data_IF_238401187842
#
_entry.id   IF_238401187842
#
_cell.length_a   1.000
_cell.length_b   1.000
_cell.length_c   1.000
_cell.angle_alpha   90.00
_cell.angle_beta   90.00
_cell.angle_gamma   90.00
#
_symmetry.space_group_name_H-M   'P 1'
#
loop_
_entity.id
_entity.type
_entity.pdbx_description
1 polymer ?
#
# COMPACT_ATOMS: atom_id res chain seq x y z
N UNK A 1 39.59 -4.99 18.99
CA UNK A 1 38.11 -4.62 19.10
C UNK A 1 37.31 -3.99 17.95
N UNK A 2 37.72 -3.29 17.23
CA UNK A 2 37.09 -2.53 15.77
C UNK A 2 36.60 -3.61 14.81
N UNK A 3 37.57 -5.47 14.45
CA UNK A 3 37.53 -5.89 13.48
C UNK A 3 36.35 -6.85 14.04
N UNK A 4 35.56 -6.87 15.33
CA UNK A 4 34.77 -8.04 15.53
C UNK A 4 33.50 -7.00 15.64
N UNK A 5 33.03 -5.72 15.60
CA UNK A 5 32.01 -4.78 15.20
C UNK A 5 31.59 -5.72 14.03
N UNK A 6 32.61 -5.35 12.83
CA UNK A 6 32.13 -5.48 11.77
C UNK A 6 31.86 -7.36 11.43
N UNK A 7 32.31 -7.98 11.87
CA UNK A 7 31.53 -9.55 12.16
C UNK A 7 30.05 -9.85 12.08
N UNK A 8 30.08 -8.78 13.21
CA UNK A 8 28.80 -8.63 13.85
C UNK A 8 27.66 -8.27 13.44
N UNK A 9 28.14 -7.30 12.32
CA UNK A 9 27.51 -6.34 11.41
C UNK A 9 27.01 -7.29 10.41
N UNK A 10 28.04 -8.20 9.73
CA UNK A 10 27.92 -9.05 8.51
C UNK A 10 26.83 -10.38 8.95
N UNK A 11 27.06 -10.94 9.80
CA UNK A 11 26.37 -11.64 10.68
C UNK A 11 24.72 -11.27 10.86
N UNK A 12 24.69 -10.38 11.03
CA UNK A 12 22.79 -9.52 11.47
C UNK A 12 22.40 -9.15 10.67
N UNK A 13 23.42 -9.18 9.39
CA UNK A 13 23.05 -8.98 8.21
C UNK A 13 22.58 -10.18 7.41
N UNK A 14 23.45 -11.01 7.10
CA UNK A 14 23.08 -12.58 6.67
C UNK A 14 21.93 -12.99 7.35
N UNK A 15 21.11 -13.22 8.54
CA UNK A 15 20.18 -13.70 9.22
C UNK A 15 18.93 -12.38 8.73
N UNK A 16 19.15 -11.52 8.74
CA UNK A 16 17.98 -10.31 7.93
C UNK A 16 17.83 -10.76 6.73
N UNK A 17 18.62 -11.47 5.66
CA UNK A 17 18.21 -11.57 4.29
C UNK A 17 17.79 -13.26 4.30
N UNK A 18 17.68 -13.70 5.26
CA UNK A 18 17.48 -15.51 5.50
C UNK A 18 16.32 -15.40 6.25
N UNK A 19 15.58 -14.34 6.71
CA UNK A 19 14.25 -14.57 7.67
C UNK A 19 12.95 -14.64 6.82
N UNK A 20 13.10 -14.18 5.05
CA UNK A 20 12.44 -14.62 4.27
C UNK A 20 11.33 -16.12 3.79
N UNK A 21 12.23 -17.01 4.91
CA UNK A 21 11.37 -18.64 4.38
C UNK A 21 10.83 -19.57 5.57
N UNK A 22 10.89 -18.36 7.02
CA UNK A 22 9.73 -19.01 7.67
C UNK A 22 8.66 -18.50 8.53
N UNK A 23 7.71 -18.52 7.08
CA UNK A 23 6.08 -17.95 8.35
C UNK A 23 5.19 -18.58 8.43
N UNK A 24 5.30 -19.22 9.99
CA UNK A 24 4.52 -20.43 10.25
C UNK A 24 4.41 -19.83 11.85
N UNK A 25 5.06 -18.44 12.69
CA UNK A 25 4.58 -18.38 13.47
C UNK A 25 4.06 -16.83 14.43
N UNK A 26 3.35 -16.08 13.38
CA UNK A 26 2.85 -15.00 14.14
C UNK A 26 1.29 -14.19 13.37
N UNK A 27 0.29 -15.33 14.03
CA UNK A 27 -0.95 -14.52 14.62
C UNK A 27 -0.53 -13.75 15.10
N UNK A 28 -1.27 -12.09 14.95
CA UNK A 28 -2.06 -11.06 15.09
C UNK A 28 -0.64 -9.95 16.44
N UNK A 29 -0.07 -10.17 16.83
CA UNK A 29 0.58 -9.01 17.56
C UNK A 29 2.06 -8.50 17.17
N UNK A 30 2.71 -8.83 15.97
CA UNK A 30 3.46 -7.74 15.99
C UNK A 30 4.17 -7.67 13.97
N UNK A 31 3.56 -7.16 13.31
CA UNK A 31 3.07 -7.30 12.18
C UNK A 31 3.01 -8.68 11.11
N UNK A 32 2.59 -8.25 9.71
CA UNK A 32 2.40 -7.42 8.79
C UNK A 32 0.69 -8.00 7.99
N UNK A 33 0.02 -7.81 8.62
CA UNK A 33 -1.51 -7.26 8.08
C UNK A 33 -0.87 -6.68 6.63
N UNK A 34 -1.43 -7.48 5.33
CA UNK A 34 -1.37 -6.85 4.46
C UNK A 34 -0.90 -5.12 3.85
N UNK A 35 0.03 -4.60 4.06
CA UNK A 35 0.39 -3.35 4.32
C UNK A 35 -0.23 -1.97 3.23
N UNK A 36 -1.11 -2.94 2.35
CA UNK A 36 -2.27 -2.04 1.39
C UNK A 36 -3.76 -2.77 1.53
N UNK A 37 -4.13 -3.43 2.60
CA UNK A 37 -5.22 -3.98 2.97
C UNK A 37 -6.03 -2.82 3.44
N UNK A 38 -7.12 -2.84 3.51
CA UNK A 38 -7.85 -0.81 3.56
C UNK A 38 -8.29 -0.93 5.74
N UNK A 39 -7.98 0.11 6.49
CA UNK A 39 -8.41 -0.19 7.28
C UNK A 39 -9.33 1.18 7.69
N UNK A 40 -9.94 0.80 8.85
CA UNK A 40 -10.78 2.30 9.20
C UNK A 40 -10.21 2.29 10.56
N UNK A 41 -11.13 2.86 11.70
CA UNK A 41 -11.16 3.34 13.37
C UNK A 41 -11.11 1.96 13.72
N UNK A 42 -11.54 0.75 13.58
CA UNK A 42 -11.58 -0.40 14.83
C UNK A 42 -10.42 -1.72 13.91
N UNK A 43 -10.00 -1.23 12.45
CA UNK A 43 -8.82 -2.57 12.13
C UNK A 43 -8.92 -2.24 10.99
N UNK A 44 -8.43 -3.76 10.66
CA UNK A 44 -8.44 -4.13 9.31
C UNK A 44 -10.14 -4.08 8.44
N UNK A 45 -10.28 -3.50 7.46
CA UNK A 45 -11.66 -4.11 6.70
C UNK A 45 -11.51 -5.36 6.12
N UNK A 46 -12.13 -6.36 6.23
CA UNK A 46 -12.13 -7.72 5.98
C UNK A 46 -12.27 -7.63 4.18
N UNK A 47 -11.29 -7.89 3.40
CA UNK A 47 -11.42 -7.67 2.16
C UNK A 47 -12.85 -8.44 1.79
N UNK A 48 -13.05 -7.35 0.92
CA UNK A 48 -14.39 -7.46 0.22
C UNK A 48 -14.70 -8.67 -0.22
N UNK A 49 -16.30 -9.11 -0.42
CA UNK A 49 -16.22 -10.52 -0.57
C UNK A 49 -15.80 -11.14 -1.89
N UNK A 50 -15.24 -10.51 -2.92
CA UNK A 50 -14.24 -10.42 -4.41
C UNK A 50 -12.96 -10.56 -3.64
N UNK A 51 -12.46 -11.09 -4.29
CA UNK A 51 -10.72 -10.66 -4.34
C UNK A 51 -10.61 -10.38 -5.80
N UNK A 52 -9.89 -9.43 -5.87
CA UNK A 52 -9.53 -9.22 -7.50
C UNK A 52 -8.17 -9.42 -7.92
N UNK A 53 -7.32 -9.88 -9.28
CA UNK A 53 -6.49 -10.47 -8.83
C UNK A 53 -5.18 -9.64 -8.98
N UNK A 54 -5.41 -8.03 -8.94
CA UNK A 54 -4.77 -7.14 -8.78
C UNK A 54 -4.32 -7.56 -6.81
N UNK A 55 -5.05 -7.95 -6.06
CA UNK A 55 -4.96 -8.46 -5.07
C UNK A 55 -3.88 -9.94 -4.91
N UNK A 56 -3.39 -10.39 -5.44
CA UNK A 56 -2.29 -11.35 -5.95
C UNK A 56 -1.16 -10.69 -6.38
N UNK A 57 -1.56 -9.63 -7.17
CA UNK A 57 0.26 -8.78 -7.12
C UNK A 57 1.31 -8.77 -6.41
N UNK A 58 2.35 -8.60 -6.59
CA UNK A 58 3.87 -9.05 -5.59
C UNK A 58 3.54 -7.41 -4.88
N UNK A 59 3.72 -7.67 -3.41
CA UNK A 59 3.49 -6.42 -2.61
C UNK A 59 5.31 -6.32 -1.37
N UNK A 60 5.45 -5.24 -1.23
CA UNK A 60 6.42 -4.75 -0.28
C UNK A 60 6.12 -4.70 1.17
N UNK A 61 6.50 -6.44 1.92
CA UNK A 61 6.29 -6.58 2.78
C UNK A 61 6.30 -5.45 4.03
N UNK A 62 6.91 -4.50 4.11
CA UNK A 62 7.49 -3.36 4.97
C UNK A 62 6.42 -2.23 3.76
N UNK A 63 5.08 -2.02 5.26
CA UNK A 63 4.45 -0.77 4.63
C UNK A 63 4.99 0.47 4.30
N UNK A 64 6.03 0.73 5.43
CA UNK A 64 6.93 1.66 5.01
C UNK A 64 7.75 1.89 3.96
N UNK A 65 7.72 1.04 3.01
CA UNK A 65 8.35 1.92 2.38
C UNK A 65 7.70 1.94 0.89
N UNK A 66 6.60 2.24 1.08
CA UNK A 66 5.93 2.88 0.20
C UNK A 66 5.41 4.36 0.48
N UNK A 67 5.75 5.38 1.63
CA UNK A 67 5.99 6.46 2.09
C UNK A 67 7.22 6.83 1.03
N UNK A 68 8.16 6.16 1.48
CA UNK A 68 9.25 6.43 0.38
C UNK A 68 9.10 7.04 -0.98
N UNK A 69 8.61 5.75 -1.74
CA UNK A 69 7.87 5.72 -3.19
C UNK A 69 7.33 7.30 -3.57
N UNK A 70 8.05 7.56 -5.14
CA UNK A 70 7.03 8.71 -5.82
C UNK A 70 5.96 8.25 -5.83
N UNK A 71 4.83 8.65 -6.14
CA UNK A 71 3.53 8.80 -6.61
C UNK A 71 3.49 8.01 -8.23
N UNK A 72 4.90 8.91 -8.36
CA UNK A 72 4.97 7.68 -10.13
C UNK A 72 5.23 6.86 -10.26
N UNK A 73 6.31 5.65 -8.95
CA UNK A 73 6.78 4.85 -9.10
C UNK A 73 5.49 3.80 -8.73
N UNK A 74 5.01 4.80 -7.61
CA UNK A 74 3.41 3.75 -7.33
C UNK A 74 2.38 3.39 -7.86
N UNK A 75 2.02 4.42 -8.90
CA UNK A 75 1.13 4.40 -9.98
C UNK A 75 1.53 3.39 -11.18
N UNK A 76 2.28 2.52 -10.71
CA UNK A 76 3.02 1.50 -11.54
C UNK A 76 2.72 0.16 -11.02
N UNK A 77 2.81 -0.07 -9.62
CA UNK A 77 2.39 -1.21 -9.17
C UNK A 77 0.65 -1.50 -9.02
N UNK A 78 0.23 -2.28 -9.64
CA UNK A 78 -0.53 -2.58 -9.97
C UNK A 78 -1.67 -3.55 -8.40
N UNK A 79 -1.26 -3.91 -7.99
CA UNK A 79 -1.26 -4.14 -6.26
C UNK A 79 -1.62 -3.26 -5.43
N UNK A 80 -0.98 -1.74 -5.75
CA UNK A 80 -1.24 -0.27 -4.97
C UNK A 80 -2.52 0.20 -5.78
N UNK A 81 -2.25 0.21 -6.92
CA UNK A 81 -3.51 1.13 -7.53
C UNK A 81 -4.76 0.39 -7.67
N UNK A 82 -4.81 -1.12 -7.47
CA UNK A 82 -6.23 -2.18 -7.11
C UNK A 82 -6.47 -1.45 -5.84
N UNK A 83 -5.67 -1.32 -4.80
CA UNK A 83 -5.99 -1.32 -3.74
C UNK A 83 -6.34 0.37 -3.74
N UNK A 84 -5.98 1.36 -4.08
CA UNK A 84 -6.66 2.64 -4.15
C UNK A 84 -7.56 2.72 -5.27
N UNK A 85 -7.89 2.47 -5.93
CA UNK A 85 -9.43 2.18 -7.02
C UNK A 85 -10.21 1.29 -5.45
N UNK A 86 -10.28 0.44 -4.93
CA UNK A 86 -10.93 0.05 -3.70
C UNK A 86 -11.51 0.70 -2.83
N UNK A 87 -10.13 1.75 -2.59
CA UNK A 87 -10.53 3.06 -1.57
C UNK A 87 -11.49 4.06 -1.90
N UNK A 88 -11.36 4.66 -3.70
CA UNK A 88 -11.94 5.57 -3.84
C UNK A 88 -13.15 4.84 -4.07
N UNK A 89 -13.72 3.34 -4.60
CA UNK A 89 -15.02 2.52 -4.57
C UNK A 89 -15.54 2.62 -3.18
N UNK A 90 -15.19 2.54 -2.30
CA UNK A 90 -15.22 2.64 -0.58
C UNK A 90 -15.66 3.60 -0.45
N UNK A 91 -15.63 4.88 -1.32
CA UNK A 91 -15.39 6.24 -0.70
C UNK A 91 -16.95 7.19 -1.71
N UNK A 92 -17.18 6.04 -2.60
CA UNK A 92 -17.94 6.72 -3.87
C UNK A 92 -17.88 7.16 -4.94
N UNK A 93 -16.04 7.61 -4.72
CA UNK A 93 -15.70 9.08 -5.70
C UNK A 93 -15.16 7.46 -7.19
N UNK A 94 -15.24 6.51 -7.17
CA UNK A 94 -14.83 5.53 -8.21
C UNK A 94 -15.79 4.52 -8.65
N UNK A 95 -16.64 4.05 -9.87
CA UNK A 95 -17.20 3.32 -10.39
C UNK A 95 -17.02 2.00 -10.95
N UNK A 96 -15.61 2.12 -11.29
CA UNK A 96 -15.03 1.15 -12.60
C UNK A 96 -14.48 0.00 -12.14
N UNK A 97 -13.70 -0.75 -13.07
CA UNK A 97 -13.43 -2.05 -12.19
C UNK A 97 -11.93 -2.05 -11.67
N UNK A 98 -11.57 -2.29 -10.54
CA UNK A 98 -10.71 -2.74 -9.96
C UNK A 98 -9.36 -3.83 -10.57
N UNK A 99 -8.73 -3.34 -11.42
CA UNK A 99 -7.98 -3.81 -12.73
C UNK A 99 -6.30 -3.19 -12.03
N UNK A 100 -6.25 -2.77 -10.93
CA UNK A 100 -4.96 -1.88 -10.92
C UNK A 100 -4.38 -1.34 -12.18
N UNK A 101 -4.81 -0.33 -12.87
CA UNK A 101 -4.51 0.36 -14.40
C UNK A 101 -5.25 1.73 -13.77
N UNK A 102 -3.55 2.78 -13.73
CA UNK A 102 -4.52 4.14 -13.65
C UNK A 102 -4.44 4.74 -14.88
N UNK A 103 -5.87 5.06 -14.99
CA UNK A 103 -6.82 5.25 -16.25
C UNK A 103 -7.02 6.69 -15.97
N UNK A 104 -7.71 7.86 -16.75
CA UNK A 104 -8.25 8.97 -17.00
C UNK A 104 -9.31 8.82 -16.00
N UNK A 105 -10.32 7.81 -15.99
CA UNK A 105 -11.26 7.53 -14.95
C UNK A 105 -10.95 7.71 -13.48
N UNK A 106 -9.82 7.05 -13.21
CA UNK A 106 -9.01 7.06 -11.94
C UNK A 106 -8.85 8.36 -11.29
N UNK A 107 -8.12 9.22 -12.13
CA UNK A 107 -7.60 10.36 -12.35
C UNK A 107 -8.55 11.04 -11.83
N UNK A 108 -9.98 11.10 -12.55
CA UNK A 108 -10.89 12.30 -12.46
C UNK A 108 -12.19 11.95 -10.77
N UNK A 109 -11.26 10.82 -10.98
CA UNK A 109 -12.20 10.26 -9.62
C UNK A 109 -11.41 10.79 -7.90
N UNK A 110 -10.31 11.24 -8.08
CA UNK A 110 -9.01 11.52 -7.27
C UNK A 110 -9.17 13.01 -7.50
N UNK A 111 -9.72 13.65 -9.08
CA UNK A 111 -9.64 15.11 -8.46
C UNK A 111 -11.17 15.33 -8.21
N UNK A 112 -12.39 14.53 -7.96
CA UNK A 112 -13.26 14.68 -7.34
C UNK A 112 -13.27 14.86 -5.48
N UNK A 113 -12.42 13.62 -5.07
CA UNK A 113 -12.18 13.47 -3.93
C UNK A 113 -11.41 14.60 -3.18
N UNK A 114 -10.28 15.52 -4.36
CA UNK A 114 -9.71 16.34 -4.18
C UNK A 114 -10.48 17.40 -3.30
N UNK A 115 -11.56 17.80 -4.92
CA UNK A 115 -12.34 18.87 -4.33
C UNK A 115 -13.39 19.00 -3.13
N UNK A 116 -13.61 17.87 -2.39
CA UNK A 116 -14.59 17.48 -1.97
C UNK A 116 -13.81 17.25 -0.40
N UNK A 117 -12.48 17.07 -0.36
CA UNK A 117 -11.41 17.82 0.92
C UNK A 117 -10.87 18.90 0.43
N UNK A 118 -11.60 19.90 -0.40
CA UNK A 118 -11.00 21.11 -0.16
C UNK A 118 -9.05 21.09 -0.38
N UNK A 119 -8.72 20.02 -1.28
CA UNK A 119 -7.41 20.11 -2.12
C UNK A 119 -7.30 20.60 -3.39
N UNK A 120 -6.36 20.94 -3.36
CA UNK A 120 -5.62 21.27 -4.85
C UNK A 120 -6.18 20.87 -5.66
N UNK A 121 -7.21 20.47 -6.87
CA UNK A 121 -7.38 19.89 -7.77
C UNK A 121 -6.37 19.74 -8.84
N UNK A 122 -5.77 18.55 -8.70
CA UNK A 122 -4.69 17.81 -9.77
C UNK A 122 -5.43 16.48 -10.19
N UNK A 123 -5.74 16.23 -10.07
CA UNK A 123 -5.96 14.16 -10.59
C UNK A 123 -4.61 13.50 -10.34
N UNK A 124 -3.95 13.88 -9.48
CA UNK A 124 -2.76 13.08 -9.63
C UNK A 124 -2.39 12.18 -7.81
N UNK A 125 -2.17 11.43 -7.85
CA UNK A 125 -1.70 10.85 -7.03
C UNK A 125 -0.99 11.38 -5.78
N UNK A 126 -1.15 12.37 -4.84
CA UNK A 126 -0.22 12.95 -3.87
C UNK A 126 -0.30 12.69 -2.56
N UNK A 127 0.57 13.11 -1.85
CA UNK A 127 0.63 12.82 -0.22
C UNK A 127 -0.63 13.17 0.57
N UNK A 128 -1.16 14.19 0.24
CA UNK A 128 -2.41 14.54 0.78
C UNK A 128 -3.95 13.63 0.18
N UNK A 129 -3.84 12.77 -0.63
CA UNK A 129 -4.85 11.72 -1.13
C UNK A 129 -4.71 10.64 -0.64
N UNK A 130 -3.23 10.55 -0.67
CA UNK A 130 -2.96 9.14 0.30
C UNK A 130 -3.44 8.90 1.83
N UNK A 131 -2.85 9.98 2.51
CA UNK A 131 -3.54 10.17 3.41
C UNK A 131 -4.86 10.84 3.75
N UNK A 132 -5.80 10.96 2.63
CA UNK A 132 -7.20 10.64 2.79
C UNK A 132 -7.78 9.42 2.26
N UNK A 133 -7.02 8.76 1.50
CA UNK A 133 -7.03 7.59 1.73
C UNK A 133 -6.83 6.26 2.42
N UNK A 134 -6.05 6.96 3.58
CA UNK A 134 -5.49 6.01 4.89
C UNK A 134 -4.24 5.13 4.00
N UNK A 135 -3.41 5.48 2.72
CA UNK A 135 -2.93 4.44 2.39
C UNK A 135 -1.21 4.69 2.53
N UNK A 136 -0.53 3.62 2.33
CA UNK A 136 0.92 4.12 2.77
C UNK A 136 1.82 5.00 1.60
#
# INVERSE_FOLDING_TARGET
MKRMAFALILVLGATIARADEYDVLSHDFFRPTDPLAQRDEFGLVHQGPHVNATDFAPRYHWRWMYYFKASEQVILDPAYVGSMQTALRRLGYYCGPIDGVFTAEVADSIARLQKNYSMHVTGTLNDPVRRALHMP
#
